data_IF_716733306571
#
_entry.id   IF_716733306571
#
_cell.length_a   1.000
_cell.length_b   1.000
_cell.length_c   1.000
_cell.angle_alpha   90.00
_cell.angle_beta   90.00
_cell.angle_gamma   90.00
#
_symmetry.space_group_name_H-M   'P 1'
#
loop_
_entity.id
_entity.type
_entity.pdbx_description
1 polymer ?
#
# COMPACT_ATOMS: atom_id res chain seq x y z
N UNK A 1 75.94 -30.72 64.93
CA UNK A 1 75.31 -31.40 63.90
C UNK A 1 74.45 -31.58 62.92
N UNK A 2 74.60 -32.10 61.56
CA UNK A 2 73.94 -32.22 60.30
C UNK A 2 72.23 -31.96 61.03
N UNK A 3 71.35 -31.28 59.64
CA UNK A 3 70.85 -30.12 59.22
C UNK A 3 70.25 -29.98 58.14
N UNK A 4 70.00 -28.41 57.52
CA UNK A 4 68.88 -28.33 56.40
C UNK A 4 67.10 -28.05 56.82
N UNK A 5 67.12 -26.89 56.94
CA UNK A 5 65.95 -26.09 55.69
C UNK A 5 64.50 -26.11 56.03
N UNK A 6 63.27 -25.64 55.86
CA UNK A 6 63.55 -24.73 54.76
C UNK A 6 61.99 -23.96 54.60
N UNK A 7 60.62 -23.43 54.47
CA UNK A 7 61.76 -21.67 54.36
C UNK A 7 61.35 -20.29 54.80
N UNK A 8 60.33 -19.69 54.04
CA UNK A 8 59.49 -18.48 54.70
C UNK A 8 58.55 -17.38 53.75
N UNK A 9 57.28 -17.50 54.39
CA UNK A 9 56.54 -16.34 54.67
C UNK A 9 55.89 -15.75 53.11
N UNK A 10 54.64 -15.43 53.87
CA UNK A 10 53.89 -13.59 52.88
C UNK A 10 53.53 -14.34 51.59
N UNK A 11 52.27 -13.87 51.47
CA UNK A 11 51.16 -12.37 52.04
C UNK A 11 49.85 -12.54 52.19
N UNK A 12 49.67 -11.43 52.64
CA UNK A 12 48.43 -11.21 53.40
C UNK A 12 47.17 -10.53 53.17
N UNK A 13 46.17 -10.15 52.81
CA UNK A 13 44.64 -9.87 52.51
C UNK A 13 44.89 -8.55 51.36
N UNK A 14 43.50 -7.47 51.08
CA UNK A 14 42.29 -6.96 52.43
C UNK A 14 40.78 -7.31 51.61
N UNK A 15 40.01 -6.84 52.21
CA UNK A 15 38.78 -6.78 52.03
C UNK A 15 38.43 -5.28 51.05
N UNK A 16 37.52 -5.31 50.78
CA UNK A 16 36.47 -4.21 50.66
C UNK A 16 35.14 -4.70 50.30
N UNK A 17 33.91 -3.52 50.70
CA UNK A 17 32.66 -4.04 50.20
C UNK A 17 32.27 -2.53 49.93
N UNK A 18 31.29 -2.66 49.20
CA UNK A 18 30.23 -1.89 48.44
C UNK A 18 29.20 -2.72 47.86
N UNK A 19 28.10 -1.62 47.78
CA UNK A 19 26.76 -1.61 47.49
C UNK A 19 26.16 -1.46 45.97
N UNK A 20 26.07 -2.49 44.83
CA UNK A 20 24.98 -1.96 43.41
C UNK A 20 23.90 -2.54 43.83
N UNK A 21 22.65 -1.40 44.05
CA UNK A 21 21.84 -1.95 43.75
C UNK A 21 21.23 -1.51 42.20
N UNK A 22 20.66 -2.94 41.41
CA UNK A 22 20.82 -2.70 39.78
C UNK A 22 18.95 -2.65 40.01
N UNK A 23 18.82 -1.50 39.98
CA UNK A 23 17.20 -2.03 39.13
C UNK A 23 16.87 -1.62 37.54
N UNK A 24 17.38 -3.34 37.56
CA UNK A 24 16.76 -3.73 36.06
C UNK A 24 15.55 -3.33 35.64
N UNK A 25 15.59 -2.09 35.14
CA UNK A 25 14.27 -1.49 34.65
C UNK A 25 14.12 -2.47 32.95
N UNK A 26 13.36 -3.53 33.38
CA UNK A 26 13.01 -4.31 32.24
C UNK A 26 11.98 -3.67 31.60
N UNK A 27 12.83 -2.60 30.51
CA UNK A 27 11.21 -2.09 29.61
C UNK A 27 11.07 -2.92 28.24
N UNK A 28 10.04 -3.65 28.77
CA UNK A 28 9.33 -4.52 27.90
C UNK A 28 8.88 -3.50 26.91
N UNK A 29 9.79 -3.78 25.49
CA UNK A 29 8.93 -3.22 24.15
C UNK A 29 7.32 -4.13 23.76
N UNK A 30 6.65 -3.79 24.94
CA UNK A 30 5.18 -4.06 24.47
C UNK A 30 5.15 -3.05 23.01
N UNK A 31 4.98 -3.71 22.27
CA UNK A 31 4.94 -3.34 20.95
C UNK A 31 3.09 -3.16 21.00
N UNK A 32 2.73 -2.05 21.34
CA UNK A 32 1.81 -1.51 20.75
C UNK A 32 1.04 -2.06 19.57
N UNK A 33 -0.09 -3.17 19.47
CA UNK A 33 -0.65 -3.01 18.27
C UNK A 33 -1.07 -1.64 17.74
N UNK A 34 -0.34 -1.03 16.94
CA UNK A 34 -0.55 0.14 16.45
C UNK A 34 -1.90 0.21 15.24
N UNK A 35 -2.65 0.03 15.92
CA UNK A 35 -4.39 0.43 15.00
C UNK A 35 -4.00 0.68 13.91
N UNK A 36 -3.22 1.95 14.28
CA UNK A 36 -2.86 3.23 13.35
C UNK A 36 -2.23 3.05 12.18
N UNK A 37 -1.35 2.13 11.88
CA UNK A 37 -0.32 1.47 10.72
C UNK A 37 0.65 2.97 10.75
N UNK A 38 0.95 3.43 11.20
CA UNK A 38 1.66 4.70 11.01
C UNK A 38 2.59 4.85 9.83
N UNK A 39 3.33 3.61 9.56
CA UNK A 39 3.95 3.51 8.39
C UNK A 39 3.67 2.21 7.02
N UNK A 40 2.65 2.55 7.23
CA UNK A 40 1.59 1.01 5.77
C UNK A 40 0.80 2.58 4.89
N UNK A 41 1.57 3.31 4.31
CA UNK A 41 0.92 3.85 3.13
C UNK A 41 -0.05 3.40 2.08
N UNK A 42 0.44 2.15 2.43
CA UNK A 42 0.14 1.46 0.99
C UNK A 42 -1.35 0.70 1.65
N UNK A 43 -2.45 0.86 0.78
CA UNK A 43 -3.35 0.02 1.00
C UNK A 43 -4.40 -0.64 0.05
N UNK A 44 -4.38 -1.94 -0.09
CA UNK A 44 -5.57 -2.92 -1.03
C UNK A 44 -6.58 -2.83 -0.66
N UNK A 45 -7.44 -3.08 -1.74
CA UNK A 45 -9.14 -3.74 -1.08
C UNK A 45 -9.35 -4.87 -2.30
N UNK A 46 -10.10 -6.11 -2.29
CA UNK A 46 -10.11 -6.85 -3.08
C UNK A 46 -11.91 -7.71 -2.65
N UNK A 47 -11.88 -8.27 -4.24
CA UNK A 47 -13.34 -8.50 -4.29
C UNK A 47 -13.48 -9.61 -5.60
N UNK A 48 -14.22 -11.16 -5.30
CA UNK A 48 -14.82 -11.69 -6.46
C UNK A 48 -16.08 -12.55 -6.90
N UNK A 49 -16.29 -12.93 -7.79
CA UNK A 49 -17.52 -13.66 -7.74
C UNK A 49 -17.76 -15.19 -8.49
N UNK A 50 -16.29 -15.59 -8.32
CA UNK A 50 -16.18 -17.02 -8.61
C UNK A 50 -15.68 -17.34 -9.91
N UNK A 51 -16.03 -16.20 -10.65
CA UNK A 51 -15.31 -16.17 -12.41
C UNK A 51 -14.11 -15.15 -12.39
N UNK A 52 -13.55 -13.79 -11.36
CA UNK A 52 -12.90 -13.47 -11.53
C UNK A 52 -12.52 -12.53 -10.13
N UNK A 53 -11.75 -12.19 -10.07
CA UNK A 53 -11.13 -11.25 -8.46
C UNK A 53 -10.42 -9.64 -9.15
N UNK A 54 -11.17 -8.65 -8.78
CA UNK A 54 -10.77 -7.43 -8.68
C UNK A 54 -9.84 -6.97 -7.41
N UNK A 55 -8.99 -6.20 -7.76
CA UNK A 55 -8.15 -5.85 -6.58
C UNK A 55 -7.98 -4.22 -7.28
N UNK A 56 -7.56 -3.49 -5.81
CA UNK A 56 -7.59 -1.72 -6.52
C UNK A 56 -6.94 -1.87 -5.23
N UNK A 57 -5.56 -1.17 -5.23
CA UNK A 57 -4.56 -0.87 -4.45
C UNK A 57 -3.53 0.67 -4.95
N UNK A 58 -3.77 1.69 -3.81
CA UNK A 58 -3.27 3.01 -3.78
C UNK A 58 -1.80 2.96 -2.60
N UNK A 59 -0.85 3.51 -3.30
CA UNK A 59 0.59 3.71 -2.64
C UNK A 59 0.75 5.05 -2.68
N UNK A 60 1.55 6.02 -1.77
CA UNK A 60 0.47 6.01 -0.59
C UNK A 60 -1.50 6.45 -0.58
N UNK A 61 -1.81 5.97 0.18
CA UNK A 61 -3.36 6.52 0.79
C UNK A 61 -3.51 7.66 0.92
N UNK A 62 -2.56 8.24 1.43
CA UNK A 62 -2.55 9.77 2.25
C UNK A 62 -1.76 10.79 0.89
N UNK A 63 -2.40 11.66 0.37
CA UNK A 63 -2.47 12.38 -1.18
C UNK A 63 -2.66 14.30 -0.84
N UNK A 64 -1.42 14.60 -0.72
CA UNK A 64 -0.94 15.97 -0.64
C UNK A 64 -1.66 17.20 -1.76
N UNK A 65 -2.29 18.07 -1.31
CA UNK A 65 -2.91 19.36 -2.65
C UNK A 65 -1.79 19.48 -3.55
N UNK A 66 -0.28 19.21 -3.46
CA UNK A 66 0.59 19.51 -4.81
C UNK A 66 1.10 17.88 -5.52
N UNK A 67 0.85 16.91 -4.83
CA UNK A 67 1.20 15.70 -5.33
C UNK A 67 0.47 14.56 -6.34
N UNK A 68 0.82 13.47 -6.55
CA UNK A 68 0.13 12.46 -7.09
C UNK A 68 -0.09 11.22 -5.96
N UNK A 69 -1.01 9.93 -6.27
CA UNK A 69 -0.59 9.19 -5.66
C UNK A 69 -0.69 7.56 -6.60
N UNK A 70 -0.20 6.98 -6.84
CA UNK A 70 0.04 5.87 -7.67
C UNK A 70 -1.30 4.63 -7.36
N UNK A 71 -2.14 4.52 -8.32
CA UNK A 71 -3.12 3.54 -8.40
C UNK A 71 -2.64 2.54 -9.20
N UNK A 72 -2.73 1.39 -8.38
CA UNK A 72 -2.94 -0.08 -9.69
C UNK A 72 -4.32 -0.57 -8.98
N UNK A 73 -4.72 -1.25 -10.35
CA UNK A 73 -5.62 -1.99 -10.21
C UNK A 73 -5.35 -3.27 -11.18
N UNK A 74 -6.03 -4.27 -10.22
CA UNK A 74 -5.67 -6.05 -10.48
C UNK A 74 -6.32 -6.84 -11.07
N UNK A 75 -6.62 -6.83 -12.20
CA UNK A 75 -7.85 -8.59 -12.56
C UNK A 75 -7.52 -9.65 -12.75
N UNK A 76 -7.53 -10.41 -12.57
CA UNK A 76 -7.88 -11.80 -12.37
C UNK A 76 -8.52 -13.00 -12.77
N UNK A 77 -8.36 -13.54 -13.72
CA UNK A 77 -9.11 -14.57 -14.15
C UNK A 77 -9.35 -15.67 -13.73
N UNK A 78 -10.62 -16.13 -12.66
CA UNK A 78 -9.79 -17.19 -11.77
C UNK A 78 -10.47 -18.53 -12.09
N UNK A 79 -11.10 -18.49 -13.26
CA UNK A 79 -11.75 -20.13 -14.24
C UNK A 79 -11.34 -20.03 -16.02
N UNK A 80 -10.81 -20.25 -16.57
CA UNK A 80 -10.85 -20.57 -18.06
C UNK A 80 -11.91 -20.36 -18.45
N UNK A 81 -11.74 -19.55 -19.99
CA UNK A 81 -13.66 -18.99 -20.62
C UNK A 81 -13.07 -18.20 -21.39
N UNK A 82 -13.51 -18.00 -22.63
CA UNK A 82 -13.64 -16.98 -23.75
C UNK A 82 -13.49 -15.62 -23.40
N UNK A 83 -13.04 -14.87 -24.20
CA UNK A 83 -13.57 -13.54 -23.93
C UNK A 83 -14.95 -13.04 -24.61
N UNK A 84 -16.45 -12.33 -23.79
CA UNK A 84 -17.30 -12.10 -24.23
C UNK A 84 -17.01 -11.50 -25.47
N UNK A 85 -17.87 -11.20 -26.51
CA UNK A 85 -18.05 -10.69 -28.02
C UNK A 85 -17.85 -9.25 -27.62
N UNK A 86 -16.96 -8.11 -27.75
CA UNK A 86 -16.76 -7.18 -27.64
C UNK A 86 -15.56 -6.66 -27.07
N UNK A 87 -16.09 -5.44 -26.30
CA UNK A 87 -14.58 -5.38 -25.85
C UNK A 87 -15.11 -5.22 -24.25
N UNK A 88 -13.36 -5.29 -23.29
CA UNK A 88 -13.93 -5.42 -22.00
C UNK A 88 -13.32 -4.18 -20.86
N UNK A 89 -14.18 -3.09 -20.19
CA UNK A 89 -13.42 -2.47 -19.71
C UNK A 89 -13.68 -2.61 -18.01
N UNK A 90 -12.68 -1.72 -17.02
CA UNK A 90 -12.49 -1.74 -15.81
C UNK A 90 -12.87 -0.32 -16.03
N UNK A 91 -14.55 0.08 -15.42
CA UNK A 91 -15.22 1.03 -14.92
C UNK A 91 -14.62 1.49 -13.60
N UNK A 92 -13.85 2.93 -13.66
CA UNK A 92 -13.59 4.12 -12.69
C UNK A 92 -14.57 5.47 -12.62
N UNK A 93 -14.38 5.57 -11.02
CA UNK A 93 -15.22 6.64 -10.24
C UNK A 93 -13.91 6.96 -9.21
N UNK A 94 -14.23 8.66 -9.11
CA UNK A 94 -13.37 9.36 -8.47
C UNK A 94 -14.03 10.71 -8.15
N UNK A 95 -14.12 10.55 -6.38
CA UNK A 95 -14.46 11.61 -5.76
C UNK A 95 -12.75 12.84 -4.73
N UNK A 96 -13.18 13.92 -5.20
CA UNK A 96 -11.87 14.64 -4.45
C UNK A 96 -10.38 15.24 -5.15
N UNK A 97 -10.65 14.36 -6.62
CA UNK A 97 -9.75 14.41 -7.38
C UNK A 97 -9.89 13.96 -8.65
N UNK A 98 -8.73 13.77 -10.07
CA UNK A 98 -8.99 12.83 -10.94
C UNK A 98 -8.02 11.93 -11.03
N UNK A 99 -8.26 10.97 -12.13
CA UNK A 99 -7.23 9.88 -12.88
C UNK A 99 -6.75 10.83 -14.01
N UNK A 100 -5.38 10.13 -14.10
CA UNK A 100 -4.32 10.32 -15.39
C UNK A 100 -4.43 8.64 -15.37
N UNK A 101 -4.47 8.32 -16.28
CA UNK A 101 -4.41 7.11 -16.37
C UNK A 101 -3.12 6.26 -17.79
N UNK A 102 -2.51 5.75 -17.04
CA UNK A 102 -1.37 5.42 -18.14
C UNK A 102 -1.69 3.43 -18.28
N UNK A 103 -2.55 3.66 -18.93
CA UNK A 103 -2.94 2.17 -19.23
C UNK A 103 -4.11 3.00 -20.46
N UNK A 104 -4.39 1.79 -21.25
CA UNK A 104 -5.20 2.22 -22.64
C UNK A 104 -7.16 1.96 -22.66
N UNK A 105 -7.28 3.71 -22.43
CA UNK A 105 -8.83 3.76 -21.97
C UNK A 105 -9.38 4.45 -23.32
N UNK A 106 -10.67 4.13 -23.13
CA UNK A 106 -11.41 4.00 -24.46
C UNK A 106 -11.51 5.36 -25.30
N UNK A 107 -11.42 5.37 -26.40
CA UNK A 107 -11.06 7.03 -27.05
C UNK A 107 -12.50 7.19 -28.09
N UNK A 108 -12.89 8.03 -28.50
CA UNK A 108 -13.91 8.18 -28.91
C UNK A 108 -14.08 10.28 -29.81
N UNK A 109 -14.46 10.01 -31.04
CA UNK A 109 -14.65 11.36 -31.51
C UNK A 109 -15.90 11.96 -31.22
N UNK A 110 -15.56 13.32 -30.78
CA UNK A 110 -16.58 14.20 -30.25
C UNK A 110 -17.34 14.46 -31.98
N UNK A 111 -18.20 15.28 -31.38
CA UNK A 111 -19.47 16.46 -32.24
C UNK A 111 -18.52 17.02 -32.92
N UNK A 112 -17.25 17.59 -32.80
CA UNK A 112 -16.92 18.40 -34.17
C UNK A 112 -15.37 17.44 -34.76
N UNK A 113 -15.11 15.96 -34.85
CA UNK A 113 -14.57 15.27 -35.08
C UNK A 113 -13.00 15.08 -34.12
N UNK A 114 -12.99 16.09 -32.65
CA UNK A 114 -11.48 15.74 -31.81
C UNK A 114 -11.65 14.21 -31.28
N UNK A 115 -10.44 13.87 -31.13
CA UNK A 115 -10.30 12.84 -30.67
C UNK A 115 -10.34 12.84 -29.50
N UNK A 116 -11.12 12.29 -28.17
CA UNK A 116 -11.55 12.61 -26.82
C UNK A 116 -11.14 10.47 -25.99
N UNK A 117 -10.08 10.94 -25.44
CA UNK A 117 -9.92 9.93 -24.22
C UNK A 117 -11.15 9.70 -22.72
N UNK A 118 -11.27 8.56 -22.45
CA UNK A 118 -12.08 8.57 -21.66
C UNK A 118 -11.44 8.65 -19.74
N UNK A 119 -12.06 9.24 -18.86
CA UNK A 119 -11.59 9.67 -17.44
C UNK A 119 -12.35 8.48 -16.97
N UNK A 120 -12.73 7.33 -17.85
CA UNK A 120 -14.08 6.35 -16.61
C UNK A 120 -13.36 4.45 -17.13
N UNK A 121 -13.32 4.84 -18.66
CA UNK A 121 -13.57 3.28 -19.22
C UNK A 121 -11.80 3.15 -19.20
N UNK A 122 -11.24 1.81 -19.09
CA UNK A 122 -9.79 1.23 -19.37
C UNK A 122 -10.12 0.16 -19.76
N UNK A 123 -9.43 -0.01 -21.02
CA UNK A 123 -9.21 -1.60 -21.75
C UNK A 123 -8.64 -2.19 -20.86
N UNK A 124 -9.28 -3.74 -20.45
CA UNK A 124 -9.05 -4.72 -20.18
C UNK A 124 -8.80 -6.07 -21.03
N UNK A 125 -7.13 -6.41 -21.16
CA UNK A 125 -6.86 -7.47 -22.41
C UNK A 125 -6.35 -8.34 -21.02
N UNK A 126 -7.19 -9.83 -21.02
CA UNK A 126 -6.79 -10.67 -20.22
C UNK A 126 -7.07 -12.35 -21.04
N UNK A 127 -6.11 -12.99 -20.71
CA UNK A 127 -5.96 -14.43 -21.52
C UNK A 127 -7.56 -15.63 -21.19
N UNK A 128 -7.54 -16.55 -22.05
CA UNK A 128 -9.04 -17.10 -21.57
C UNK A 128 -8.50 -18.37 -20.60
N UNK A 129 -7.35 -18.09 -20.24
CA UNK A 129 -6.71 -19.33 -19.36
C UNK A 129 -6.99 -19.03 -17.80
N UNK A 130 -7.54 -19.88 -17.10
CA UNK A 130 -6.88 -19.44 -15.50
C UNK A 130 -5.93 -19.20 -14.94
N UNK A 131 -5.99 -17.71 -14.05
CA UNK A 131 -5.38 -16.98 -14.03
C UNK A 131 -4.38 -16.26 -14.19
N UNK A 132 -5.13 -15.69 -15.69
CA UNK A 132 -4.45 -14.42 -16.62
C UNK A 132 -4.64 -13.49 -15.51
N UNK A 133 -3.60 -12.76 -15.61
CA UNK A 133 -3.90 -11.38 -14.98
C UNK A 133 -3.20 -10.02 -16.12
N UNK A 134 -4.78 -9.19 -15.69
CA UNK A 134 -4.71 -7.75 -16.17
C UNK A 134 -4.21 -6.62 -15.13
N UNK A 135 -3.24 -5.80 -15.48
CA UNK A 135 -2.78 -4.64 -14.39
C UNK A 135 -2.98 -3.41 -15.20
N UNK A 136 -3.74 -2.31 -14.46
CA UNK A 136 -3.90 -0.89 -14.71
C UNK A 136 -3.00 0.06 -13.90
N UNK A 137 -2.51 0.81 -14.49
CA UNK A 137 -1.80 1.87 -13.74
C UNK A 137 -2.65 2.89 -14.12
N UNK A 138 -2.90 3.95 -13.32
CA UNK A 138 -3.30 5.24 -12.80
C UNK A 138 -2.86 6.25 -11.83
N UNK A 139 -2.60 7.54 -12.31
CA UNK A 139 -2.34 8.11 -10.88
C UNK A 139 -3.41 8.92 -10.46
N UNK A 140 -3.83 8.91 -9.10
CA UNK A 140 -4.95 9.72 -8.62
C UNK A 140 -4.17 11.25 -8.14
N UNK A 141 -4.87 12.41 -8.84
CA UNK A 141 -4.50 13.71 -8.54
C UNK A 141 -5.45 14.47 -8.02
N UNK A 142 -5.50 14.87 -6.94
CA UNK A 142 -6.33 15.91 -6.26
C UNK A 142 -6.74 16.89 -6.83
N UNK A 143 -7.72 17.13 -6.24
CA UNK A 143 -8.51 18.56 -7.34
C UNK A 143 -9.10 19.75 -6.44
N UNK A 144 -8.41 20.75 -6.36
CA UNK A 144 -8.22 22.48 -5.20
C UNK A 144 -9.89 22.61 -5.60
N UNK A 145 -10.47 23.60 -4.40
CA UNK A 145 -10.04 23.03 -3.21
C UNK A 145 -10.58 21.99 -2.55
N UNK A 146 -9.35 21.42 -2.44
CA UNK A 146 -9.30 20.35 -1.26
C UNK A 146 -10.72 19.48 -0.41
N UNK A 147 -11.27 18.70 -0.90
CA UNK A 147 -12.68 17.87 -0.13
C UNK A 147 -12.15 16.99 1.23
N UNK A 148 -12.39 17.06 2.38
CA UNK A 148 -12.44 16.52 3.92
C UNK A 148 -11.84 15.09 2.93
N UNK A 149 -12.79 14.32 2.37
CA UNK A 149 -12.00 13.08 1.68
C UNK A 149 -12.15 12.68 0.36
N UNK A 150 -11.15 11.68 -0.40
CA UNK A 150 -11.28 11.44 -1.19
C UNK A 150 -11.98 10.23 -1.42
N UNK A 151 -12.66 9.38 -2.72
CA UNK A 151 -12.74 8.23 -3.31
C UNK A 151 -12.13 7.87 -4.53
N UNK A 152 -11.62 6.94 -4.59
CA UNK A 152 -11.59 5.49 -5.45
C UNK A 152 -12.33 4.84 -5.57
N UNK A 153 -13.16 4.27 -7.33
CA UNK A 153 -13.75 3.07 -7.11
C UNK A 153 -13.83 2.36 -8.23
N UNK A 154 -13.42 1.51 -8.42
CA UNK A 154 -12.95 0.18 -9.91
C UNK A 154 -14.36 -0.43 -9.36
N UNK A 155 -15.06 -1.09 -11.17
CA UNK A 155 -16.21 -2.32 -11.43
C UNK A 155 -15.34 -2.60 -12.57
N UNK A 156 -15.64 -3.93 -12.50
CA UNK A 156 -15.66 -5.06 -14.02
C UNK A 156 -16.73 -6.23 -13.62
N UNK A 157 -17.06 -6.82 -14.56
CA UNK A 157 -18.27 -7.82 -14.86
C UNK A 157 -19.21 -8.02 -13.14
N UNK A 158 -19.29 -7.30 -12.56
CA UNK A 158 -20.54 -6.99 -11.86
C UNK A 158 -19.59 -7.27 -10.38
N UNK A 159 -17.90 -7.05 -10.39
CA UNK A 159 -17.49 -6.56 -8.85
C UNK A 159 -17.71 -4.90 -9.28
N UNK A 160 -17.83 -4.89 -7.88
CA UNK A 160 -17.48 -3.56 -7.25
C UNK A 160 -16.90 -2.94 -6.45
N UNK A 161 -15.46 -2.15 -6.10
CA UNK A 161 -14.65 -2.18 -5.24
C UNK A 161 -14.69 -0.46 -4.76
N UNK A 162 -14.54 -0.38 -4.02
CA UNK A 162 -14.29 1.55 -3.52
C UNK A 162 -12.89 1.31 -2.19
N UNK A 163 -12.31 2.46 -2.86
CA UNK A 163 -11.23 2.71 -1.38
C UNK A 163 -11.13 4.38 -1.40
N UNK A 164 -11.25 4.18 0.20
CA UNK A 164 -11.13 5.96 0.27
C UNK A 164 -9.55 6.77 0.76
N UNK A 165 -9.85 7.70 0.17
CA UNK A 165 -8.33 8.09 0.18
C UNK A 165 -8.00 9.49 1.31
N UNK A 166 -7.13 9.89 1.95
CA UNK A 166 -6.94 10.75 2.67
C UNK A 166 -6.69 11.95 1.80
N UNK A 167 -7.30 13.38 1.97
CA UNK A 167 -7.15 14.34 1.15
C UNK A 167 -5.82 15.56 2.35
N UNK A 168 -5.18 15.96 1.92
CA UNK A 168 -4.42 16.58 2.87
C UNK A 168 -3.44 17.92 2.10
N UNK A 169 -3.95 19.08 2.64
CA UNK A 169 -3.03 20.09 2.52
C UNK A 169 -1.70 20.20 2.66
N UNK A 170 -1.03 20.25 1.65
CA UNK A 170 0.50 20.64 1.81
C UNK A 170 1.17 21.39 2.38
N UNK A 171 2.31 21.18 2.91
CA UNK A 171 2.54 22.25 3.68
C UNK A 171 2.98 23.51 3.10
N UNK A 172 2.73 24.98 3.38
CA UNK A 172 3.53 26.19 2.82
C UNK A 172 4.52 26.38 3.48
N UNK A 173 5.68 25.83 2.16
CA UNK A 173 6.72 26.40 2.34
C UNK A 173 7.05 27.74 2.44
#
# INVERSE_FOLDING_TARGET
MQLIKDSSNFFVKPFSCVKAVIISALVIFISCEDKNNLLITEKEVKTNNGLYELSLKIDPDIVYSNSSTKVITTIRRLVPGTKPTGDWFCNYSVVGGQFDHHSNVFSYYDAYGTLQFSDKYVYVSLADSANSVWQGLSFFIPTLPLKATGHISANFEGLNLSLPIKLVQAPSD
#
